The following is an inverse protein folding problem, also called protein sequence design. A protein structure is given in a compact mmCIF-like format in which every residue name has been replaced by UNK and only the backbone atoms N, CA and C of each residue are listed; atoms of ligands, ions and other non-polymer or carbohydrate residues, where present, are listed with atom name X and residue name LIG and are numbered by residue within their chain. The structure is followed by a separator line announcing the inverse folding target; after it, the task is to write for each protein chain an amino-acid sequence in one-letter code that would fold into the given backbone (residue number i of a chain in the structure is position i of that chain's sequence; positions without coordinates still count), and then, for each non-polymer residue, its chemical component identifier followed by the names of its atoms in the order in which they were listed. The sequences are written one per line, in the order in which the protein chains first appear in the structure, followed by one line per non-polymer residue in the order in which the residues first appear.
data_IF_083711574723
#
_entry.id   IF_083711574723
#
_cell.length_a   1.000
_cell.length_b   1.000
_cell.length_c   1.000
_cell.angle_alpha   90.00
_cell.angle_beta   90.00
_cell.angle_gamma   90.00
#
_symmetry.space_group_name_H-M   'P 1'
#
loop_
_entity.id
_entity.type
_entity.pdbx_description
1 polymer ?
#
# COMPACT_ATOMS: atom_id res chain seq x y z
N UNK A 1 -15.75 56.40 -5.85
CA UNK A 1 -15.99 55.27 -7.13
C UNK A 1 -16.03 56.31 -8.23
N UNK A 2 -14.53 55.97 -9.13
CA UNK A 2 -14.78 56.30 -10.58
C UNK A 2 -13.60 55.46 -11.49
N UNK A 3 -14.02 54.19 -12.12
CA UNK A 3 -13.45 53.06 -12.82
C UNK A 3 -13.20 53.81 -13.90
N UNK A 4 -12.06 53.71 -14.62
CA UNK A 4 -11.35 54.22 -15.57
C UNK A 4 -11.26 52.78 -16.12
N UNK A 5 -11.82 52.30 -17.63
CA UNK A 5 -11.42 51.57 -18.48
C UNK A 5 -10.66 51.46 -19.18
N UNK A 6 -9.58 50.88 -19.20
CA UNK A 6 -8.36 51.11 -20.33
C UNK A 6 -8.81 50.01 -21.71
N UNK A 7 -9.21 50.02 -23.00
CA UNK A 7 -9.32 48.81 -23.96
C UNK A 7 -7.93 48.53 -24.26
N UNK A 8 -8.11 47.37 -24.12
CA UNK A 8 -7.09 46.64 -24.90
C UNK A 8 -6.93 45.99 -25.96
N UNK A 9 -6.92 46.26 -26.82
CA UNK A 9 -6.63 45.90 -28.60
C UNK A 9 -5.93 44.40 -28.78
N UNK A 10 -7.31 43.63 -28.83
CA UNK A 10 -6.81 42.54 -29.61
C UNK A 10 -6.71 42.24 -30.75
N UNK A 11 -5.49 42.08 -31.34
CA UNK A 11 -5.28 42.23 -32.89
C UNK A 11 -5.41 40.36 -33.25
N UNK A 12 -6.68 40.47 -33.85
CA UNK A 12 -7.39 39.06 -34.87
C UNK A 12 -6.33 39.34 -36.41
N UNK A 13 -4.88 38.33 -36.32
CA UNK A 13 -4.90 38.20 -37.47
C UNK A 13 -5.26 36.72 -38.20
N UNK A 14 -6.02 37.44 -39.16
CA UNK A 14 -6.94 36.39 -39.21
C UNK A 14 -6.26 36.25 -40.81
N UNK A 15 -6.03 35.41 -40.88
CA UNK A 15 -4.52 34.58 -42.27
C UNK A 15 -6.32 33.49 -43.42
N UNK A 16 -6.21 34.23 -44.22
CA UNK A 16 -7.14 33.80 -45.31
C UNK A 16 -6.19 32.61 -45.94
N UNK A 17 -6.35 31.51 -46.11
CA UNK A 17 -5.59 30.69 -46.68
C UNK A 17 -6.59 30.05 -47.92
N UNK A 18 -6.39 30.71 -49.13
CA UNK A 18 -6.80 30.34 -50.66
C UNK A 18 -6.65 28.97 -50.75
N UNK A 19 -7.85 28.07 -50.91
CA UNK A 19 -7.90 26.60 -51.50
C UNK A 19 -7.31 26.82 -53.06
N UNK A 20 -6.57 26.13 -53.45
CA UNK A 20 -6.43 25.54 -55.03
C UNK A 20 -5.99 24.02 -54.34
N UNK A 21 -7.11 23.15 -54.96
CA UNK A 21 -7.15 21.47 -54.97
C UNK A 21 -5.97 21.02 -55.23
N UNK A 22 -5.25 20.08 -54.85
CA UNK A 22 -4.35 19.28 -55.27
C UNK A 22 -4.26 17.77 -54.30
N UNK A 23 -4.87 16.93 -54.16
CA UNK A 23 -5.34 15.74 -53.64
C UNK A 23 -4.09 14.61 -53.18
N UNK A 24 -2.83 15.21 -53.18
CA UNK A 24 -1.81 14.94 -53.09
C UNK A 24 -1.31 15.70 -51.63
N UNK A 25 -1.59 16.72 -51.66
CA UNK A 25 -1.26 17.22 -50.04
C UNK A 25 -2.25 16.69 -48.75
N UNK A 26 -3.20 16.26 -49.51
CA UNK A 26 -4.33 15.94 -48.05
C UNK A 26 -3.42 14.25 -48.14
N UNK A 27 -2.75 13.31 -48.75
CA UNK A 27 -2.13 12.30 -48.39
C UNK A 27 -1.27 12.18 -47.56
N UNK A 28 0.00 13.24 -47.75
CA UNK A 28 1.28 13.29 -47.31
C UNK A 28 0.24 13.80 -45.46
N UNK A 29 -0.32 14.86 -45.66
CA UNK A 29 -0.51 15.40 -44.29
C UNK A 29 -2.04 14.27 -43.66
N UNK A 30 -2.36 13.33 -44.22
CA UNK A 30 -2.94 12.14 -43.72
C UNK A 30 -2.14 10.78 -43.11
N UNK A 31 -0.82 11.03 -44.07
CA UNK A 31 0.44 9.90 -43.39
C UNK A 31 1.10 10.76 -42.60
N UNK A 32 1.25 11.47 -42.10
CA UNK A 32 2.12 12.10 -41.34
C UNK A 32 1.18 12.14 -39.46
N UNK A 33 0.27 12.30 -39.60
CA UNK A 33 -0.83 12.40 -38.56
C UNK A 33 -0.91 11.31 -38.17
N UNK A 34 -1.13 10.20 -38.74
CA UNK A 34 -1.21 8.75 -38.41
C UNK A 34 -0.35 8.47 -37.66
N UNK A 35 1.25 9.01 -37.89
CA UNK A 35 2.37 8.37 -37.18
C UNK A 35 2.82 9.14 -36.00
N UNK A 36 2.25 10.42 -35.42
CA UNK A 36 2.38 10.83 -34.40
C UNK A 36 1.04 10.88 -33.48
N UNK A 37 0.65 9.51 -33.18
CA UNK A 37 -0.31 9.33 -32.26
C UNK A 37 0.04 8.68 -30.81
N UNK A 38 0.42 10.11 -29.72
CA UNK A 38 0.65 9.40 -28.37
C UNK A 38 -0.41 9.21 -27.48
N UNK A 39 -1.67 8.77 -28.09
CA UNK A 39 -3.05 8.93 -27.07
C UNK A 39 -2.97 10.41 -26.49
N UNK A 40 -4.07 9.85 -25.57
CA UNK A 40 -4.69 10.97 -24.67
C UNK A 40 -3.07 11.37 -23.26
N UNK A 41 -2.99 12.76 -23.32
CA UNK A 41 -2.47 12.95 -22.08
C UNK A 41 -1.25 12.84 -22.44
N UNK A 42 -0.59 13.87 -23.77
CA UNK A 42 1.00 13.30 -23.77
C UNK A 42 1.18 14.66 -25.16
N UNK A 43 2.13 15.09 -25.20
CA UNK A 43 2.97 16.04 -26.26
C UNK A 43 3.69 15.11 -27.44
N UNK A 44 3.34 14.69 -28.91
CA UNK A 44 4.44 14.57 -30.09
C UNK A 44 4.83 14.83 -30.42
N UNK A 45 5.99 14.42 -31.27
CA UNK A 45 7.11 14.96 -32.00
C UNK A 45 7.93 13.76 -32.49
N UNK A 46 8.27 14.29 -33.87
CA UNK A 46 8.79 13.09 -34.66
C UNK A 46 10.20 13.71 -34.97
N UNK A 47 11.28 12.66 -34.53
CA UNK A 47 13.14 12.64 -34.84
C UNK A 47 13.19 13.00 -35.99
N UNK A 48 14.57 13.30 -36.20
CA UNK A 48 15.01 13.53 -37.53
C UNK A 48 14.83 12.31 -38.55
N UNK A 49 14.54 11.29 -37.58
CA UNK A 49 14.38 9.66 -38.50
C UNK A 49 13.05 9.56 -38.70
N UNK A 50 12.24 10.23 -38.03
CA UNK A 50 10.56 9.82 -38.24
C UNK A 50 10.17 9.23 -37.50
N UNK A 51 10.67 8.73 -36.01
CA UNK A 51 10.15 8.13 -35.11
C UNK A 51 9.47 8.93 -34.16
N UNK A 52 8.71 8.55 -33.67
CA UNK A 52 7.71 9.09 -32.59
C UNK A 52 8.27 9.12 -31.60
N UNK A 53 8.15 10.51 -30.72
CA UNK A 53 8.57 10.54 -29.58
C UNK A 53 7.53 11.31 -29.14
N UNK A 54 7.34 10.48 -28.29
CA UNK A 54 5.66 10.72 -26.93
C UNK A 54 6.62 11.22 -25.61
N UNK A 55 5.72 12.37 -25.12
CA UNK A 55 6.20 13.05 -24.20
C UNK A 55 4.85 13.36 -23.04
N UNK A 56 4.83 12.32 -22.22
CA UNK A 56 3.58 12.12 -21.27
C UNK A 56 3.54 12.96 -20.49
N UNK A 57 2.24 14.02 -20.22
CA UNK A 57 1.64 15.33 -19.20
C UNK A 57 2.07 14.03 -17.61
N UNK A 58 1.82 15.01 -16.78
CA UNK A 58 1.96 14.53 -15.36
C UNK A 58 0.53 13.80 -15.33
N UNK A 59 0.61 12.48 -14.64
CA UNK A 59 -0.15 11.18 -14.44
C UNK A 59 -0.65 10.66 -15.28
N UNK A 60 0.29 10.89 -16.50
CA UNK A 60 0.63 9.66 -17.50
C UNK A 60 1.97 8.81 -17.72
N UNK A 61 1.40 7.99 -18.23
CA UNK A 61 2.48 6.89 -18.20
C UNK A 61 2.50 6.06 -19.75
N UNK A 62 3.85 5.63 -20.58
CA UNK A 62 4.21 5.59 -21.70
C UNK A 62 4.46 4.16 -21.19
N UNK A 63 3.05 3.67 -22.11
CA UNK A 63 3.31 1.99 -22.80
C UNK A 63 2.77 1.77 -23.67
N UNK A 64 3.80 0.90 -24.26
CA UNK A 64 3.64 0.23 -26.21
C UNK A 64 3.52 1.47 -27.07
N UNK A 65 4.24 2.94 -26.29
CA UNK A 65 4.21 3.75 -27.75
C UNK A 65 2.94 4.86 -27.48
N UNK A 66 2.46 5.19 -26.62
CA UNK A 66 1.68 5.83 -26.35
C UNK A 66 1.67 6.01 -24.54
N UNK A 67 0.46 7.38 -24.37
CA UNK A 67 0.92 7.89 -23.09
C UNK A 67 -1.33 7.43 -22.34
N UNK A 68 -0.79 6.52 -21.33
CA UNK A 68 -1.98 6.19 -20.84
C UNK A 68 -2.38 6.45 -19.54
N UNK A 69 -3.50 7.16 -18.78
CA UNK A 69 -4.06 7.29 -17.59
C UNK A 69 -2.98 6.58 -16.12
N UNK A 70 -2.62 7.75 -15.74
CA UNK A 70 -1.73 6.93 -14.76
C UNK A 70 -1.38 7.46 -13.46
N UNK A 71 -2.77 7.91 -12.94
CA UNK A 71 -2.84 9.07 -11.89
C UNK A 71 -2.76 8.30 -10.39
N UNK A 72 -1.61 8.24 -9.89
CA UNK A 72 -1.68 7.48 -8.09
C UNK A 72 -1.85 8.40 -6.99
N UNK A 73 -2.06 10.09 -7.54
CA UNK A 73 -1.90 10.72 -6.64
C UNK A 73 -0.98 11.58 -6.12
N UNK A 74 -0.54 12.61 -5.66
CA UNK A 74 0.54 13.23 -4.79
C UNK A 74 1.42 13.10 -4.19
N UNK A 75 0.99 11.21 -3.67
CA UNK A 75 1.88 10.84 -2.83
C UNK A 75 2.26 9.16 -3.71
N UNK A 76 2.32 9.01 -5.42
CA UNK A 76 2.77 7.91 -5.38
C UNK A 76 3.03 8.31 -7.08
N UNK A 77 4.18 7.08 -7.22
CA UNK A 77 4.74 6.91 -8.51
C UNK A 77 3.69 6.22 -8.87
N UNK A 78 3.57 6.16 -10.49
CA UNK A 78 3.00 5.75 -11.49
C UNK A 78 3.79 5.01 -12.55
N UNK A 79 3.48 3.74 -12.49
CA UNK A 79 4.06 3.15 -13.88
C UNK A 79 2.93 1.90 -14.53
N UNK A 80 2.78 1.80 -15.59
CA UNK A 80 1.76 0.48 -16.55
C UNK A 80 3.43 -0.75 -16.21
N UNK A 81 2.70 -1.54 -15.89
CA UNK A 81 3.47 -3.11 -16.16
C UNK A 81 2.82 -3.82 -16.75
N UNK A 82 2.98 -4.44 -17.79
CA UNK A 82 2.37 -5.36 -18.70
C UNK A 82 0.63 -4.73 -19.12
N UNK A 83 0.72 -3.40 -19.33
CA UNK A 83 -0.61 -2.99 -19.56
C UNK A 83 -1.43 -2.65 -18.21
N UNK A 84 -0.91 -3.32 -17.08
CA UNK A 84 -1.54 -2.66 -15.60
C UNK A 84 -0.99 -1.58 -14.65
N UNK A 85 -1.26 -0.89 -14.47
CA UNK A 85 -1.19 0.38 -13.68
C UNK A 85 -0.84 -0.01 -12.29
N UNK A 86 0.30 0.10 -11.80
CA UNK A 86 1.00 -0.07 -10.12
C UNK A 86 1.39 1.70 -9.54
N UNK A 87 1.08 1.38 -9.23
CA UNK A 87 0.92 3.21 -7.59
C UNK A 87 2.37 2.28 -6.91
N UNK A 88 3.30 3.04 -6.75
CA UNK A 88 4.23 3.14 -5.63
C UNK A 88 4.20 3.87 -5.11
N UNK A 89 3.88 4.05 -3.82
CA UNK A 89 3.10 4.84 -2.69
C UNK A 89 4.69 5.43 -1.73
N UNK A 90 4.35 6.78 -1.79
CA UNK A 90 4.94 6.95 -0.51
C UNK A 90 5.37 6.45 0.99
N UNK A 91 6.12 7.15 1.72
CA UNK A 91 6.49 6.73 3.69
C UNK A 91 4.79 6.54 4.17
N UNK A 92 4.19 6.05 4.75
CA UNK A 92 2.73 6.01 5.01
C UNK A 92 1.65 6.35 4.14
N UNK A 93 1.90 6.02 2.98
CA UNK A 93 0.84 6.01 2.09
C UNK A 93 0.56 4.44 1.23
N UNK A 94 -0.73 4.00 1.23
CA UNK A 94 -1.01 2.89 0.59
C UNK A 94 -1.68 2.91 -0.43
N UNK A 95 -1.72 1.91 -1.43
CA UNK A 95 -2.25 1.91 -2.52
C UNK A 95 -3.95 1.30 -2.71
N UNK A 96 -5.01 2.73 -2.06
CA UNK A 96 -6.47 2.02 -2.06
C UNK A 96 -7.18 2.75 -3.59
N UNK A 97 -8.16 1.90 -4.10
CA UNK A 97 -9.25 1.89 -5.22
C UNK A 97 -7.83 3.34 -6.52
N UNK A 98 -6.69 2.37 -6.66
CA UNK A 98 -6.18 2.74 -7.51
C UNK A 98 -4.90 4.22 -7.19
N UNK A 99 -5.17 4.76 -5.89
CA UNK A 99 -4.50 6.24 -5.63
C UNK A 99 -3.79 5.56 -4.45
N UNK A 100 -2.78 6.51 -4.36
CA UNK A 100 -1.94 6.18 -2.87
C UNK A 100 -2.79 7.31 -1.68
N UNK A 101 -3.19 6.72 -0.87
CA UNK A 101 -3.59 7.18 0.37
C UNK A 101 -3.02 7.04 1.73
N UNK A 102 -3.43 8.27 2.50
CA UNK A 102 -2.67 8.17 3.97
C UNK A 102 -3.15 6.64 4.15
N UNK A 103 -1.61 6.26 5.32
CA UNK A 103 -1.83 4.91 5.54
C UNK A 103 -0.67 4.78 6.92
N UNK A 104 -1.69 5.34 7.56
CA UNK A 104 -0.76 4.65 9.47
C UNK A 104 -1.67 3.55 10.16
N UNK A 105 -0.78 3.35 11.08
CA UNK A 105 -0.92 2.18 12.15
C UNK A 105 -0.68 2.88 13.33
N UNK A 106 -0.12 3.78 13.04
CA UNK A 106 0.73 4.17 15.04
C UNK A 106 2.00 4.08 14.82
N UNK A 107 2.60 4.19 15.95
CA UNK A 107 3.66 3.73 16.45
C UNK A 107 3.91 2.02 16.74
N UNK A 108 4.72 1.34 16.79
CA UNK A 108 5.36 0.30 16.56
C UNK A 108 4.36 -0.92 15.60
N UNK A 109 3.83 0.31 14.54
CA UNK A 109 3.56 -0.46 13.05
C UNK A 109 5.04 -0.70 11.94
N UNK A 110 5.14 -1.93 11.27
CA UNK A 110 5.94 -2.21 10.54
C UNK A 110 5.68 -1.72 9.11
N UNK A 111 3.76 -2.10 8.68
CA UNK A 111 3.57 -1.67 7.49
C UNK A 111 1.89 -1.40 7.39
N UNK A 112 1.66 -0.61 6.63
CA UNK A 112 0.21 -0.45 6.94
C UNK A 112 -0.21 -0.71 5.08
N UNK A 113 -1.20 -1.51 5.22
CA UNK A 113 -2.08 -1.65 3.58
C UNK A 113 -3.51 -1.67 3.94
N UNK A 114 -4.26 -1.47 2.56
CA UNK A 114 -5.60 -2.03 2.55
C UNK A 114 -5.83 -2.94 2.10
N UNK A 115 -6.79 -3.56 2.65
CA UNK A 115 -7.51 -4.80 2.17
C UNK A 115 -8.91 -4.70 1.22
N UNK A 116 -9.71 -5.24 0.69
CA UNK A 116 -10.02 -5.12 -0.45
C UNK A 116 -11.73 -4.98 -0.13
N UNK A 117 -11.94 -4.66 1.08
CA UNK A 117 -12.63 -4.11 1.71
C UNK A 117 -12.56 -2.14 1.67
N UNK A 118 -11.35 -1.68 1.97
CA UNK A 118 -11.03 -0.79 2.10
C UNK A 118 -10.44 -0.33 3.42
N UNK A 119 -10.45 -1.48 4.56
CA UNK A 119 -10.15 -1.22 5.95
C UNK A 119 -8.44 -1.39 5.95
N UNK A 120 -7.80 -0.26 6.56
CA UNK A 120 -6.71 -0.57 7.20
C UNK A 120 -5.81 -2.33 7.59
N UNK A 121 -4.70 -2.75 7.15
CA UNK A 121 -4.48 -4.05 7.80
C UNK A 121 -3.02 -3.89 8.34
N UNK A 122 -2.94 -3.65 9.37
CA UNK A 122 -1.72 -3.29 9.95
C UNK A 122 -0.23 -4.47 10.31
N UNK A 123 0.84 -4.87 9.75
CA UNK A 123 1.74 -5.33 10.45
C UNK A 123 2.20 -4.99 11.60
N UNK A 124 1.97 -5.33 12.78
CA UNK A 124 2.93 -4.61 14.12
C UNK A 124 3.90 -5.45 14.26
N UNK A 125 4.70 -4.77 15.33
CA UNK A 125 5.79 -5.21 16.05
C UNK A 125 5.28 -6.68 17.29
N UNK A 126 6.74 -7.02 17.40
CA UNK A 126 6.41 -8.19 18.55
C UNK A 126 5.93 -7.53 19.54
N UNK A 127 4.67 -8.42 20.62
CA UNK A 127 4.11 -7.70 21.38
C UNK A 127 3.17 -6.55 21.15
N UNK A 128 2.57 -6.52 19.76
CA UNK A 128 1.75 -5.35 19.45
C UNK A 128 0.79 -6.07 18.50
N UNK A 129 -0.57 -5.53 18.68
CA UNK A 129 -1.27 -6.40 18.05
C UNK A 129 -2.39 -5.36 17.25
N UNK A 130 -3.05 -5.65 15.26
CA UNK A 130 -4.02 -4.76 15.48
C UNK A 130 -5.21 -4.75 16.06
N UNK A 131 -5.90 -2.91 16.61
CA UNK A 131 -7.06 -2.93 17.16
C UNK A 131 -7.08 -1.93 16.27
N UNK A 132 -8.64 -1.78 15.66
CA UNK A 132 -9.03 -0.47 15.16
C UNK A 132 -8.64 0.09 13.99
N UNK A 133 -7.44 -0.72 13.79
CA UNK A 133 -6.54 0.01 12.62
C UNK A 133 -5.22 0.51 13.02
N UNK A 134 -4.89 0.15 14.27
CA UNK A 134 -3.74 0.76 14.83
C UNK A 134 -3.28 -0.24 15.82
N UNK A 135 -1.76 -0.19 15.92
CA UNK A 135 -1.16 -1.09 16.40
C UNK A 135 -0.90 -0.84 18.12
N UNK A 136 -1.69 -1.34 18.54
CA UNK A 136 -2.21 -1.77 20.21
C UNK A 136 -1.22 -2.42 21.40
N UNK A 137 -0.45 -2.35 22.31
CA UNK A 137 0.40 -3.08 22.95
C UNK A 137 -0.90 -4.36 23.52
N UNK A 138 -0.18 -5.74 22.96
CA UNK A 138 -0.76 -6.94 23.18
C UNK A 138 0.54 -7.94 23.53
N UNK A 139 0.77 -7.87 24.85
CA UNK A 139 1.78 -8.80 24.91
C UNK A 139 1.17 -9.89 26.23
N UNK A 140 1.37 -10.83 25.36
CA UNK A 140 0.79 -12.50 26.17
C UNK A 140 1.70 -12.98 27.22
N UNK A 141 3.08 -12.84 26.72
CA UNK A 141 3.86 -13.62 27.10
C UNK A 141 4.66 -14.61 26.52
N UNK A 142 5.99 -15.47 26.39
CA UNK A 142 6.40 -16.19 25.20
C UNK A 142 5.93 -17.64 25.01
N UNK A 143 4.90 -17.19 26.05
CA UNK A 143 3.92 -18.75 25.75
C UNK A 143 2.55 -18.40 25.08
N UNK A 144 2.05 -17.71 24.14
CA UNK A 144 0.68 -17.10 23.61
C UNK A 144 1.00 -15.99 22.43
N UNK A 145 0.01 -16.71 21.50
CA UNK A 145 -0.15 -15.41 20.39
C UNK A 145 -1.62 -14.18 21.21
N UNK A 146 -1.54 -13.00 20.73
CA UNK A 146 -2.09 -12.03 21.29
C UNK A 146 -3.14 -11.29 20.34
N UNK A 147 -4.00 -11.07 20.59
CA UNK A 147 -5.17 -10.19 18.91
C UNK A 147 -6.24 -9.58 20.15
N UNK A 148 -7.01 -9.09 19.54
CA UNK A 148 -7.99 -8.26 20.03
C UNK A 148 -9.40 -8.84 19.77
N UNK A 149 -10.35 -8.78 20.19
CA UNK A 149 -11.74 -9.08 20.16
C UNK A 149 -12.45 -8.18 20.71
N UNK A 150 -13.43 -7.80 20.11
CA UNK A 150 -14.51 -6.32 20.78
C UNK A 150 -13.75 -5.44 21.44
N UNK A 151 -12.38 -5.41 21.22
CA UNK A 151 -11.55 -4.41 22.12
C UNK A 151 -11.06 -5.09 23.52
N UNK A 152 -10.85 -6.06 23.45
CA UNK A 152 -10.31 -6.88 24.43
C UNK A 152 -9.42 -7.61 24.05
N UNK A 153 -8.01 -7.41 25.18
CA UNK A 153 -6.94 -8.30 24.61
C UNK A 153 -7.96 -9.69 24.95
N UNK A 154 -6.97 -11.02 24.31
CA UNK A 154 -7.46 -12.13 23.88
C UNK A 154 -5.60 -12.81 24.06
N UNK A 155 -5.26 -13.57 24.77
CA UNK A 155 -4.10 -14.36 24.75
C UNK A 155 -4.93 -15.39 24.63
N UNK A 156 -4.20 -16.09 23.03
CA UNK A 156 -3.92 -17.57 22.89
C UNK A 156 -2.66 -18.35 23.40
N UNK A 157 -2.98 -18.72 24.52
CA UNK A 157 -1.84 -19.91 25.27
C UNK A 157 -1.44 -20.93 24.42
N UNK A 158 -0.21 -21.52 24.23
CA UNK A 158 0.38 -23.08 23.91
C UNK A 158 -0.17 -24.01 24.92
N UNK A 159 -0.22 -25.04 24.57
CA UNK A 159 -0.84 -26.50 25.09
C UNK A 159 -0.49 -26.16 26.76
N UNK A 160 0.37 -26.27 26.59
CA UNK A 160 1.17 -26.60 28.53
C UNK A 160 1.18 -25.06 29.42
N UNK A 161 0.64 -24.07 28.47
CA UNK A 161 0.70 -22.78 29.21
C UNK A 161 -0.81 -22.86 29.60
N UNK A 162 -1.08 -22.05 30.70
CA UNK A 162 -2.71 -21.30 31.15
C UNK A 162 -1.97 -19.73 31.09
N UNK A 163 -3.38 -19.09 31.03
CA UNK A 163 -3.55 -17.31 31.14
C UNK A 163 -4.32 -17.20 32.39
N UNK A 164 -2.86 -16.06 33.22
CA UNK A 164 -2.66 -15.86 34.51
C UNK A 164 -2.52 -14.40 34.48
N UNK A 165 -3.73 -13.37 34.62
CA UNK A 165 -3.42 -12.05 34.75
C UNK A 165 -2.82 -11.28 33.44
N UNK A 166 -3.42 -11.92 32.13
CA UNK A 166 -3.21 -11.94 31.15
C UNK A 166 -1.97 -11.88 30.56
N UNK A 167 -1.59 -12.99 31.06
CA UNK A 167 -0.56 -13.41 30.25
C UNK A 167 -0.20 -15.07 30.23
N UNK A 168 0.41 -16.00 29.02
CA UNK A 168 0.27 -17.07 28.98
C UNK A 168 1.45 -17.66 30.33
N UNK A 169 1.20 -18.44 31.32
CA UNK A 169 2.56 -19.21 32.13
C UNK A 169 2.63 -20.87 32.38
N UNK A 170 4.07 -21.26 32.29
CA UNK A 170 3.71 -23.02 32.04
C UNK A 170 2.82 -22.76 33.27
N UNK A 171 1.83 -24.23 33.46
CA UNK A 171 1.27 -24.69 34.45
C UNK A 171 2.64 -25.82 35.07
N UNK A 172 2.92 -24.73 36.24
CA UNK A 172 3.95 -25.77 37.48
C UNK A 172 3.05 -26.98 37.40
N UNK A 173 3.46 -28.26 37.07
CA UNK A 173 2.61 -29.30 37.80
C UNK A 173 2.69 -29.57 39.17
N UNK A 174 1.61 -29.05 40.58
CA UNK A 174 2.41 -29.60 41.55
C UNK A 174 2.56 -30.86 41.54
N UNK A 175 3.68 -31.27 41.85
CA UNK A 175 4.11 -32.68 42.14
C UNK A 175 3.63 -32.83 43.61
N UNK A 176 2.83 -33.68 43.80
CA UNK A 176 2.26 -34.08 44.84
C UNK A 176 3.36 -35.14 45.58
N UNK A 177 4.81 -34.66 45.65
CA UNK A 177 5.57 -35.09 46.71
C UNK A 177 6.07 -34.78 47.97
N UNK A 178 4.38 -34.24 48.36
CA UNK A 178 4.61 -34.85 50.21
C UNK A 178 4.07 -35.68 50.52
N UNK A 179 5.18 -37.48 50.22
CA UNK A 179 4.65 -38.94 50.85
C UNK A 179 6.21 -39.43 51.05
N UNK A 180 6.56 -38.74 52.31
CA UNK A 180 7.87 -39.44 53.10
C UNK A 180 7.00 -40.65 53.39
N UNK A 181 7.15 -41.49 52.78
CA UNK A 181 7.27 -42.97 53.85
C UNK A 181 8.35 -43.43 53.50
N UNK A 182 9.68 -43.57 54.42
CA UNK A 182 10.39 -44.25 54.82
C UNK A 182 10.07 -45.48 55.88
N UNK A 183 9.67 -46.92 54.57
CA UNK A 183 9.64 -47.92 55.62
C UNK A 183 10.66 -48.00 56.62
N UNK A 184 10.71 -47.68 57.61
CA UNK A 184 11.78 -48.77 58.73
C UNK A 184 11.32 -49.72 58.73
N UNK A 185 11.95 -50.75 58.51
CA UNK A 185 12.28 -52.06 58.83
C UNK A 185 12.94 -52.04 60.05
N UNK A 186 12.39 -53.03 61.20
CA UNK A 186 12.68 -53.19 62.26
C UNK A 186 13.24 -54.63 62.20
N UNK A 187 14.85 -54.96 61.99
CA UNK A 187 15.38 -56.00 62.11
C UNK A 187 15.01 -56.53 63.97
N UNK A 188 14.25 -57.93 64.01
CA UNK A 188 14.54 -58.69 65.80
C UNK A 188 15.95 -58.92 66.00
N UNK A 189 16.40 -58.92 67.12
CA UNK A 189 17.53 -59.44 67.87
C UNK A 189 16.71 -60.80 67.84
N UNK A 190 17.24 -61.76 67.45
CA UNK A 190 17.52 -63.11 68.71
C UNK A 190 18.66 -64.03 68.99
N UNK A 191 18.37 -63.49 70.34
CA UNK A 191 19.26 -64.14 71.36
C UNK A 191 18.88 -65.45 71.38
N UNK A 192 20.39 -66.50 70.99
CA UNK A 192 20.62 -67.63 72.39
C UNK A 192 21.63 -68.02 72.04
#
# INVERSE_FOLDING_TARGET
MKFILFPSTATETSTTVTSTSSSLMSTILTSTVASCDCGIGGSCQLDSSGEKICNCFSGYARYKGHCYDCDCGPYGTCIIDAGIKRCTCDVNYAEKNGKCEYCSCGENSKSCHYNVLGEKECSCSSAYAQNHGYCEECNCGSYGSCSFEHNRKQCNCKSFAVEKNGMCVVMESTTLEGSTFTRTTVLPLTTQ
#
